data_IF_646981128276
#
_entry.id   IF_646981128276
#
_cell.length_a   1.000
_cell.length_b   1.000
_cell.length_c   1.000
_cell.angle_alpha   90.00
_cell.angle_beta   90.00
_cell.angle_gamma   90.00
#
_symmetry.space_group_name_H-M   'P 1'
#
loop_
_entity.id
_entity.type
_entity.pdbx_description
1 polymer ?
#
# COMPACT_ATOMS: atom_id res chain seq x y z
N UNK A 1 -6.30 45.72 -2.54
CA UNK A 1 -6.46 44.99 -2.95
C UNK A 1 -4.60 44.12 -2.78
N UNK A 2 -4.89 43.05 -2.68
CA UNK A 2 -3.56 42.40 -1.74
C UNK A 2 -3.29 41.74 -3.33
N UNK A 3 -2.33 41.76 -4.12
CA UNK A 3 -1.82 40.72 -5.01
C UNK A 3 -0.77 40.38 -4.78
N UNK A 4 -1.10 38.86 -4.56
CA UNK A 4 -0.30 37.63 -4.64
C UNK A 4 0.76 37.63 -6.04
N UNK A 5 2.16 37.38 -6.09
CA UNK A 5 2.69 36.75 -6.60
C UNK A 5 3.27 35.70 -6.93
N UNK A 6 3.57 34.89 -7.94
CA UNK A 6 4.11 33.47 -7.56
C UNK A 6 4.81 33.33 -8.32
N UNK A 7 6.48 32.60 -8.44
CA UNK A 7 7.30 32.19 -9.85
C UNK A 7 7.12 30.41 -9.55
N UNK A 8 7.07 30.05 -10.41
CA UNK A 8 6.86 28.39 -11.30
C UNK A 8 8.56 28.24 -11.45
N UNK A 9 9.14 27.36 -10.64
CA UNK A 9 10.13 26.64 -11.37
C UNK A 9 9.79 25.04 -11.25
N UNK A 10 9.39 24.09 -12.39
CA UNK A 10 9.15 22.95 -12.56
C UNK A 10 9.23 22.25 -11.09
N UNK A 11 9.51 22.94 -9.57
CA UNK A 11 9.64 21.80 -8.36
C UNK A 11 9.31 22.32 -7.02
N UNK A 12 8.86 23.92 -7.22
CA UNK A 12 8.54 24.73 -6.21
C UNK A 12 8.41 25.99 -6.64
N UNK A 13 6.91 26.28 -5.46
CA UNK A 13 6.01 27.59 -5.57
C UNK A 13 7.01 28.35 -4.24
N UNK A 14 7.67 29.67 -4.74
CA UNK A 14 7.80 30.64 -3.81
C UNK A 14 6.40 31.33 -3.56
N UNK A 15 5.80 31.54 -2.80
CA UNK A 15 4.56 32.25 -1.84
C UNK A 15 5.07 33.27 -1.14
N UNK A 16 4.90 34.86 -1.56
CA UNK A 16 5.18 36.13 -0.58
C UNK A 16 3.62 36.84 0.00
N UNK A 17 3.26 36.55 1.33
CA UNK A 17 2.09 37.20 1.61
C UNK A 17 2.75 38.43 2.01
N UNK A 18 1.79 39.96 2.05
CA UNK A 18 1.78 41.17 2.51
C UNK A 18 3.16 41.92 2.13
N UNK A 19 4.16 41.58 0.69
CA UNK A 19 4.73 42.00 0.33
C UNK A 19 4.32 42.53 -1.37
N UNK A 20 4.34 44.10 -1.42
CA UNK A 20 4.55 44.39 -2.85
C UNK A 20 6.07 44.15 -3.45
N UNK A 21 6.14 43.95 -4.73
CA UNK A 21 7.50 44.01 -5.48
C UNK A 21 7.11 44.78 -6.92
N UNK A 22 7.80 46.18 -6.92
CA UNK A 22 7.55 46.39 -8.32
C UNK A 22 8.28 46.41 -9.13
N UNK A 23 9.26 45.71 -8.97
CA UNK A 23 10.44 45.63 -10.05
C UNK A 23 11.12 44.07 -10.63
N UNK A 24 11.84 43.50 -10.03
CA UNK A 24 11.83 42.32 -10.14
C UNK A 24 12.49 41.70 -8.27
N UNK A 25 12.58 40.23 -8.61
CA UNK A 25 12.68 39.99 -7.36
C UNK A 25 14.01 38.68 -7.98
N UNK A 26 15.58 38.66 -7.26
CA UNK A 26 16.96 38.29 -7.49
C UNK A 26 17.03 37.43 -6.44
N UNK A 27 17.35 36.36 -6.21
CA UNK A 27 16.72 35.30 -4.91
C UNK A 27 18.58 34.93 -5.39
N UNK A 28 19.45 35.18 -4.57
CA UNK A 28 21.04 34.46 -4.76
C UNK A 28 20.97 33.40 -4.13
N UNK A 29 21.68 33.03 -4.52
CA UNK A 29 22.40 31.07 -3.77
C UNK A 29 22.64 31.21 -2.91
N UNK A 30 22.12 30.34 -1.98
CA UNK A 30 22.05 29.95 -0.54
C UNK A 30 21.53 30.76 0.71
N UNK A 31 20.87 31.90 0.08
CA UNK A 31 20.15 32.80 1.13
C UNK A 31 18.85 32.60 1.38
N UNK A 32 18.34 31.40 0.95
CA UNK A 32 16.88 31.38 1.43
C UNK A 32 16.83 30.27 2.79
N UNK A 33 16.43 30.74 3.70
CA UNK A 33 15.93 29.50 5.01
C UNK A 33 14.56 28.90 4.50
N UNK A 34 14.42 27.83 4.54
CA UNK A 34 13.31 26.85 4.76
C UNK A 34 12.54 27.18 6.04
N UNK A 35 11.57 28.08 5.72
CA UNK A 35 10.70 28.14 7.78
C UNK A 35 9.11 26.94 7.99
N UNK A 36 9.20 26.73 6.93
CA UNK A 36 8.36 25.11 7.27
C UNK A 36 8.47 24.51 5.64
N UNK A 37 7.74 23.46 6.09
CA UNK A 37 7.81 22.35 5.20
C UNK A 37 5.99 21.64 4.71
N UNK A 38 5.40 22.22 3.93
CA UNK A 38 4.26 21.82 3.81
C UNK A 38 4.55 20.64 2.29
N UNK A 39 4.42 18.96 2.81
CA UNK A 39 4.59 18.52 2.00
C UNK A 39 3.19 18.18 1.12
N UNK A 40 3.16 19.05 -0.01
CA UNK A 40 2.56 18.42 -1.12
C UNK A 40 3.23 17.50 -1.76
N UNK A 41 2.73 16.37 -1.65
CA UNK A 41 3.77 14.95 -2.37
C UNK A 41 3.48 15.44 -4.48
N UNK A 42 4.63 15.78 -4.48
CA UNK A 42 4.71 15.92 -6.44
C UNK A 42 6.15 15.39 -6.33
N UNK A 43 6.27 14.36 -7.04
CA UNK A 43 7.62 13.70 -7.61
C UNK A 43 8.85 13.60 -6.98
N UNK A 44 8.90 12.32 -5.90
CA UNK A 44 9.74 12.15 -5.51
C UNK A 44 10.74 11.58 -6.22
N UNK A 45 12.01 12.25 -6.38
CA UNK A 45 13.03 11.94 -7.22
C UNK A 45 13.15 10.09 -6.52
N UNK A 46 13.09 9.20 -7.34
CA UNK A 46 13.21 7.99 -6.71
C UNK A 46 14.57 7.73 -7.48
N UNK A 47 15.54 7.35 -6.25
CA UNK A 47 17.11 6.72 -6.04
C UNK A 47 17.53 5.93 -4.70
N UNK A 48 16.68 7.03 -3.62
CA UNK A 48 17.14 6.59 -2.29
C UNK A 48 16.51 5.49 -1.53
N UNK A 49 17.27 4.74 -1.32
CA UNK A 49 16.08 3.54 -0.36
C UNK A 49 16.08 4.53 1.24
N UNK A 50 14.27 4.73 0.99
CA UNK A 50 13.67 5.30 2.33
C UNK A 50 13.84 3.77 3.78
N UNK A 51 14.73 4.11 4.77
CA UNK A 51 14.78 3.61 5.85
C UNK A 51 14.49 4.30 7.08
N UNK A 52 13.28 3.76 7.78
CA UNK A 52 12.79 4.06 9.06
C UNK A 52 12.89 3.36 10.26
N UNK A 53 13.13 3.90 10.89
CA UNK A 53 13.29 3.11 12.53
C UNK A 53 11.97 2.85 13.03
N UNK A 54 11.44 1.38 13.48
CA UNK A 54 10.49 0.87 14.36
C UNK A 54 10.79 0.59 15.60
N UNK A 55 10.04 1.10 16.43
CA UNK A 55 9.71 0.93 17.93
C UNK A 55 8.64 0.28 18.44
N UNK A 56 8.47 -1.09 18.33
CA UNK A 56 7.51 -1.85 19.22
C UNK A 56 6.93 -1.54 20.44
N UNK A 57 6.02 -0.84 20.71
CA UNK A 57 5.93 -0.28 22.34
C UNK A 57 4.72 -1.46 23.08
N UNK A 58 5.19 -2.29 24.03
CA UNK A 58 4.49 -2.95 24.93
C UNK A 58 3.89 -2.12 26.02
N UNK A 59 2.49 -2.30 26.98
CA UNK A 59 2.19 -1.55 27.30
C UNK A 59 2.06 -2.10 28.90
N UNK A 60 2.05 -1.40 29.86
CA UNK A 60 2.17 -2.44 30.98
C UNK A 60 1.20 -1.34 32.12
N UNK A 61 0.04 -1.54 32.56
CA UNK A 61 -0.56 -1.27 32.92
C UNK A 61 -0.48 -1.78 34.96
N UNK A 62 -1.44 -0.93 35.81
CA UNK A 62 -1.51 -1.35 36.78
C UNK A 62 -2.93 -2.73 36.63
N UNK A 63 -3.52 -3.34 36.19
CA UNK A 63 -4.55 -4.07 35.86
C UNK A 63 -4.34 -4.97 34.56
N UNK A 64 -3.36 -5.03 34.07
CA UNK A 64 -3.04 -5.34 32.65
C UNK A 64 -2.08 -4.99 32.35
N UNK A 65 -1.43 -5.97 31.07
CA UNK A 65 -0.25 -5.96 30.55
C UNK A 65 -0.49 -6.69 28.88
N UNK A 66 0.16 -5.68 27.82
CA UNK A 66 0.33 -6.80 26.26
C UNK A 66 0.93 -8.30 26.77
N UNK A 67 0.02 -9.16 26.44
CA UNK A 67 -0.01 -10.63 26.66
C UNK A 67 1.08 -11.43 25.76
N UNK A 68 1.40 -10.42 24.45
CA UNK A 68 2.63 -11.61 23.97
C UNK A 68 3.98 -11.21 24.41
N UNK A 69 4.84 -11.94 24.01
CA UNK A 69 6.09 -11.98 25.29
C UNK A 69 7.15 -10.62 24.25
N UNK A 70 8.04 -10.10 24.87
CA UNK A 70 9.33 -9.10 23.86
C UNK A 70 9.87 -9.97 23.12
N UNK A 71 9.95 -11.35 23.04
CA UNK A 71 10.74 -11.85 21.84
C UNK A 71 9.62 -12.01 20.76
N UNK A 72 8.71 -12.68 21.25
CA UNK A 72 7.67 -12.89 19.93
C UNK A 72 6.93 -12.31 19.19
N UNK A 73 6.74 -10.84 19.97
CA UNK A 73 6.19 -9.46 19.18
C UNK A 73 7.54 -9.13 18.40
N UNK A 74 8.89 -9.26 18.63
CA UNK A 74 10.17 -9.02 18.02
C UNK A 74 10.23 -9.71 16.53
N UNK A 75 9.68 -10.95 16.58
CA UNK A 75 10.03 -11.92 16.00
C UNK A 75 8.89 -11.81 14.62
N UNK A 76 7.60 -11.26 15.70
CA UNK A 76 6.45 -11.35 14.10
C UNK A 76 6.60 -10.02 13.65
N UNK A 77 7.34 -8.93 14.35
CA UNK A 77 7.18 -7.67 13.42
C UNK A 77 8.28 -7.39 12.43
N UNK A 78 9.62 -8.04 12.96
CA UNK A 78 11.08 -7.76 12.13
C UNK A 78 11.45 -9.12 11.91
N UNK A 79 10.97 -10.40 11.59
CA UNK A 79 11.69 -11.51 11.58
C UNK A 79 11.07 -12.04 10.52
N UNK A 80 10.91 -12.97 9.94
CA UNK A 80 10.38 -13.94 8.44
C UNK A 80 9.06 -13.43 8.77
N UNK A 81 8.27 -13.08 7.76
CA UNK A 81 7.01 -12.49 7.48
C UNK A 81 6.69 -11.63 7.77
N UNK A 82 7.57 -10.78 8.88
CA UNK A 82 6.90 -9.71 9.72
C UNK A 82 6.58 -8.48 8.85
N UNK A 83 6.03 -7.00 9.34
CA UNK A 83 6.13 -5.93 8.91
C UNK A 83 7.32 -5.46 7.66
N UNK A 84 8.81 -5.56 8.81
CA UNK A 84 9.98 -5.31 8.56
C UNK A 84 10.24 -6.49 6.61
N UNK A 85 9.63 -7.44 7.08
CA UNK A 85 10.19 -8.08 5.90
C UNK A 85 9.42 -8.25 4.45
N UNK A 86 8.36 -7.89 4.58
CA UNK A 86 6.76 -7.69 3.59
C UNK A 86 7.36 -6.50 2.94
N UNK A 87 7.68 -5.52 3.88
CA UNK A 87 7.60 -3.57 3.14
C UNK A 87 8.70 -4.14 2.51
N UNK A 88 10.22 -4.50 2.86
CA UNK A 88 11.21 -4.65 2.19
C UNK A 88 11.09 -5.32 0.80
N UNK A 89 10.25 -6.47 1.05
CA UNK A 89 10.06 -7.12 -0.66
C UNK A 89 9.10 -6.79 -1.35
N UNK A 90 7.89 -5.97 -1.11
CA UNK A 90 6.88 -5.48 -1.47
C UNK A 90 7.53 -3.80 -2.17
N UNK A 91 8.34 -3.68 -1.99
CA UNK A 91 9.07 -2.43 -2.30
C UNK A 91 9.98 -2.86 -3.41
N UNK A 92 11.01 -3.87 -3.23
CA UNK A 92 12.15 -4.37 -3.65
C UNK A 92 13.05 -3.09 -3.26
N UNK A 93 13.23 -2.87 -1.78
CA UNK A 93 14.29 -2.15 -1.23
C UNK A 93 14.12 -0.54 -0.77
N UNK A 94 13.14 -0.04 -1.44
CA UNK A 94 12.66 1.05 -1.41
C UNK A 94 12.32 1.71 -0.68
N UNK A 95 11.81 0.70 0.53
CA UNK A 95 10.83 1.14 1.81
C UNK A 95 11.21 0.42 2.67
N UNK A 96 12.18 0.53 3.53
CA UNK A 96 12.56 -0.74 4.57
C UNK A 96 11.90 0.07 5.70
N UNK A 97 11.28 -0.72 6.80
CA UNK A 97 11.37 -0.78 7.84
C UNK A 97 11.83 -1.65 8.91
N UNK A 98 12.92 -0.72 9.64
CA UNK A 98 14.04 -1.39 10.45
C UNK A 98 13.78 -1.41 11.78
N UNK A 99 14.30 -2.28 13.08
CA UNK A 99 14.28 -2.25 13.97
C UNK A 99 15.24 -1.22 14.72
N UNK A 100 14.50 -0.59 15.64
CA UNK A 100 15.32 0.43 16.15
C UNK A 100 16.39 -0.08 16.91
N UNK A 101 17.71 0.74 16.57
CA UNK A 101 18.84 -0.18 17.70
C UNK A 101 18.78 0.09 18.75
N UNK A 102 19.54 -0.92 19.36
CA UNK A 102 19.51 -0.87 20.97
C UNK A 102 20.15 0.60 21.59
N UNK A 103 19.13 1.11 22.18
CA UNK A 103 19.05 2.92 22.61
C UNK A 103 18.39 2.96 23.68
N UNK A 104 19.06 4.47 25.04
CA UNK A 104 17.71 4.75 25.94
C UNK A 104 17.97 6.51 25.52
N UNK A 105 16.90 6.96 25.52
CA UNK A 105 16.57 8.37 25.00
C UNK A 105 15.38 8.88 26.09
N UNK A 106 16.12 9.35 27.04
CA UNK A 106 16.01 10.56 28.43
C UNK A 106 16.03 9.05 29.33
N UNK A 107 15.21 8.55 29.74
CA UNK A 107 14.70 7.46 30.69
C UNK A 107 14.28 6.21 29.95
N UNK A 108 13.98 6.20 28.87
CA UNK A 108 13.12 5.91 27.88
C UNK A 108 14.25 4.59 27.26
N UNK A 109 13.77 2.86 27.93
CA UNK A 109 15.08 2.29 27.24
C UNK A 109 14.52 1.16 26.02
N UNK A 110 15.27 1.37 24.76
CA UNK A 110 14.89 0.92 23.68
C UNK A 110 16.09 -0.21 23.29
N UNK A 111 15.25 -1.11 23.27
CA UNK A 111 16.37 -2.64 23.28
C UNK A 111 15.54 -3.47 22.01
N UNK A 112 16.55 -3.45 20.67
CA UNK A 112 16.25 -4.09 19.56
C UNK A 112 15.00 -3.80 19.30
N UNK A 113 14.87 -2.54 18.86
CA UNK A 113 13.66 -2.14 18.49
C UNK A 113 12.07 -2.32 19.33
N UNK A 114 12.17 -2.57 20.56
CA UNK A 114 11.50 -2.99 21.67
C UNK A 114 11.18 -2.19 22.96
N UNK A 115 10.24 -1.92 23.02
CA UNK A 115 10.23 -0.52 24.47
C UNK A 115 8.89 -1.43 25.49
N UNK A 116 8.91 -1.15 26.76
CA UNK A 116 8.05 -1.23 27.57
C UNK A 116 7.97 -0.39 28.33
N UNK A 117 6.55 0.37 28.20
CA UNK A 117 5.71 1.30 28.88
C UNK A 117 5.14 1.09 29.85
N UNK A 118 5.60 1.39 31.12
CA UNK A 118 4.86 1.06 32.55
C UNK A 118 4.24 2.42 32.40
N UNK A 119 2.55 2.45 32.42
CA UNK A 119 1.62 3.38 32.98
C UNK A 119 1.02 3.63 33.71
N UNK A 120 1.42 2.33 34.91
CA UNK A 120 0.97 2.59 36.22
C UNK A 120 0.96 4.29 37.09
N UNK A 121 0.60 4.78 38.47
CA UNK A 121 -0.71 3.81 38.12
C UNK A 121 -2.37 3.93 38.00
N UNK A 122 -2.25 4.14 36.11
CA UNK A 122 -2.93 3.91 35.36
C UNK A 122 -3.70 2.36 35.26
N UNK A 123 -4.49 2.15 35.10
CA UNK A 123 -5.73 0.84 34.68
C UNK A 123 -6.47 1.52 33.39
N UNK A 124 -6.42 -0.01 32.85
CA UNK A 124 -7.21 -0.04 31.41
C UNK A 124 -8.01 -0.35 31.13
N UNK A 125 -8.97 -1.09 32.08
CA UNK A 125 -10.10 -1.64 32.53
C UNK A 125 -11.16 -0.41 32.04
N UNK A 126 -11.88 -0.67 31.33
CA UNK A 126 -13.34 -0.13 30.65
C UNK A 126 -13.05 1.21 29.99
N UNK A 127 -11.73 1.56 29.94
CA UNK A 127 -11.08 2.47 28.98
C UNK A 127 -11.10 2.16 27.74
N UNK A 128 -11.50 3.34 26.83
CA UNK A 128 -11.49 3.02 25.40
C UNK A 128 -9.86 3.12 25.01
N UNK A 129 -9.82 2.45 23.81
CA UNK A 129 -8.22 2.93 22.56
C UNK A 129 -7.46 4.10 22.72
N UNK A 130 -8.26 4.96 22.36
CA UNK A 130 -7.56 6.54 22.73
C UNK A 130 -7.52 6.94 24.00
N UNK A 131 -8.37 6.69 24.89
CA UNK A 131 -7.58 6.67 26.28
C UNK A 131 -6.39 5.93 26.81
N UNK A 132 -6.53 5.20 26.31
CA UNK A 132 -4.88 4.15 26.87
C UNK A 132 -3.97 4.62 25.59
N UNK A 133 -3.97 5.03 24.94
CA UNK A 133 -2.60 5.48 24.15
C UNK A 133 -2.31 6.89 24.18
N UNK A 134 -3.46 7.85 24.68
CA UNK A 134 -2.95 8.76 25.38
C UNK A 134 -2.20 8.84 26.70
N UNK A 135 -2.72 8.09 27.25
CA UNK A 135 -1.47 7.71 28.28
C UNK A 135 -0.13 6.99 27.84
N UNK A 136 -0.18 6.37 27.06
CA UNK A 136 1.27 5.88 26.42
C UNK A 136 2.01 6.62 26.24
N UNK A 137 1.45 8.02 25.49
CA UNK A 137 2.21 8.89 24.61
C UNK A 137 2.59 9.86 26.11
N UNK A 138 1.88 10.68 26.64
CA UNK A 138 1.62 10.99 27.72
C UNK A 138 3.30 10.24 28.43
N UNK A 139 2.97 8.91 28.85
CA UNK A 139 4.16 8.44 29.49
C UNK A 139 5.76 8.66 29.12
N UNK A 140 5.65 8.02 27.31
CA UNK A 140 6.80 8.31 26.38
C UNK A 140 7.37 9.65 26.58
N UNK A 141 6.35 10.72 26.67
CA UNK A 141 6.88 11.93 26.69
C UNK A 141 7.47 12.52 28.01
N UNK A 142 6.98 12.17 28.89
CA UNK A 142 7.81 11.97 30.56
C UNK A 142 8.55 11.44 30.91
N UNK A 143 9.49 10.25 29.95
CA UNK A 143 10.27 9.39 30.03
C UNK A 143 11.21 9.81 29.06
N UNK A 144 11.11 10.34 27.71
CA UNK A 144 12.04 11.15 27.14
C UNK A 144 12.33 12.77 26.65
N UNK A 145 11.30 13.46 27.72
CA UNK A 145 11.24 14.92 27.61
C UNK A 145 11.31 15.21 26.11
N UNK A 146 10.57 14.30 25.11
CA UNK A 146 10.44 14.91 23.70
C UNK A 146 8.81 15.07 24.01
N UNK A 147 8.02 15.58 23.10
CA UNK A 147 6.64 16.19 22.99
C UNK A 147 6.06 15.10 22.05
N UNK A 148 5.44 14.16 22.55
CA UNK A 148 4.48 13.16 21.77
C UNK A 148 3.29 13.66 21.09
N UNK A 149 3.81 13.86 20.12
CA UNK A 149 2.51 13.88 18.68
C UNK A 149 2.57 13.11 17.82
N UNK A 150 1.40 12.74 17.14
CA UNK A 150 0.92 12.09 16.32
C UNK A 150 2.03 11.31 15.02
N UNK A 151 2.84 12.59 14.93
CA UNK A 151 3.81 12.81 13.78
C UNK A 151 5.04 12.16 14.49
N UNK A 152 5.17 12.52 15.54
CA UNK A 152 6.60 12.58 15.95
C UNK A 152 6.40 12.24 17.68
N UNK A 153 7.79 11.35 18.12
CA UNK A 153 7.25 11.31 19.63
C UNK A 153 8.75 11.24 20.25
N UNK A 154 9.79 9.97 19.64
CA UNK A 154 11.11 9.91 20.01
C UNK A 154 12.09 10.57 19.08
N UNK A 155 11.82 9.76 17.46
CA UNK A 155 12.55 10.70 16.87
C UNK A 155 11.84 11.18 15.33
N UNK A 156 12.28 12.05 14.54
CA UNK A 156 11.20 12.22 13.24
C UNK A 156 11.42 11.14 12.25
N UNK A 157 12.13 9.97 12.09
CA UNK A 157 12.21 9.07 11.65
C UNK A 157 11.78 7.59 11.91
N UNK A 158 11.01 7.76 13.13
CA UNK A 158 10.48 6.77 14.07
C UNK A 158 9.62 6.08 13.95
N UNK A 159 9.08 5.40 13.80
CA UNK A 159 7.14 4.60 13.98
C UNK A 159 7.07 4.28 14.83
N UNK A 160 6.31 3.91 16.20
CA UNK A 160 5.67 3.96 17.58
C UNK A 160 4.24 2.72 17.04
N UNK A 161 4.49 1.30 17.15
CA UNK A 161 3.54 0.30 16.83
C UNK A 161 3.09 0.38 18.52
N UNK A 162 1.86 0.43 19.24
CA UNK A 162 1.46 0.72 20.42
C UNK A 162 0.91 -0.74 20.52
N UNK A 163 1.04 -1.85 21.12
CA UNK A 163 0.55 -2.92 21.35
C UNK A 163 -0.33 -2.67 22.90
N UNK A 164 -1.57 -2.48 22.54
CA UNK A 164 -1.92 -2.05 23.94
C UNK A 164 -2.66 -3.70 24.87
N UNK A 165 -2.86 -3.37 26.16
CA UNK A 165 -3.27 -4.56 26.97
C UNK A 165 -4.66 -5.01 26.50
N UNK A 166 -4.54 -6.52 26.99
CA UNK A 166 -6.29 -7.18 27.59
C UNK A 166 -6.44 -6.13 29.18
N UNK A 167 -8.14 -5.89 28.25
CA UNK A 167 -8.44 -5.34 29.31
C UNK A 167 -8.81 -3.43 28.92
N UNK A 168 -8.53 -3.44 27.62
CA UNK A 168 -8.67 -1.75 27.11
C UNK A 168 -9.80 -2.30 26.49
N UNK A 169 -10.85 -1.70 26.36
CA UNK A 169 -12.27 -2.17 25.57
C UNK A 169 -11.83 -2.45 24.37
N UNK A 170 -12.40 -3.78 23.88
CA UNK A 170 -11.86 -4.09 22.25
C UNK A 170 -12.14 -3.50 21.14
N UNK A 171 -11.06 -3.88 20.71
CA UNK A 171 -10.95 -2.62 19.30
C UNK A 171 -10.03 -3.83 18.20
N UNK A 172 -9.63 -3.34 16.63
CA UNK A 172 -8.84 -4.47 16.44
C UNK A 172 -7.46 -3.21 15.63
N UNK A 173 -7.64 -2.59 15.16
CA UNK A 173 -6.05 -1.69 15.51
C UNK A 173 -7.10 -0.85 14.54
N UNK A 174 -6.29 0.47 14.61
CA UNK A 174 -5.76 1.89 13.89
C UNK A 174 -4.37 2.57 13.89
N UNK A 175 -4.39 3.29 13.09
CA UNK A 175 -3.13 4.35 12.70
C UNK A 175 -3.66 5.69 12.31
N UNK A 176 -2.08 6.70 12.46
CA UNK A 176 -2.88 7.92 11.74
C UNK A 176 -2.90 8.09 10.48
N UNK A 177 -3.33 9.13 9.52
CA UNK A 177 -3.28 9.19 8.49
C UNK A 177 -2.96 10.71 8.36
N UNK A 178 -1.88 10.93 7.40
CA UNK A 178 -0.82 10.16 7.94
C UNK A 178 -0.14 10.39 9.12
N UNK A 179 0.64 9.49 9.34
CA UNK A 179 1.09 9.45 10.80
C UNK A 179 2.13 8.51 11.07
N UNK A 180 2.84 8.00 12.29
CA UNK A 180 4.15 7.27 12.89
C UNK A 180 3.79 6.71 13.86
N UNK A 181 2.18 6.87 14.24
CA UNK A 181 1.98 5.88 15.39
C UNK A 181 0.50 4.88 14.78
N UNK A 182 0.79 3.47 14.91
CA UNK A 182 -0.34 2.82 14.99
C UNK A 182 -0.34 1.65 16.65
N UNK A 183 -1.51 1.62 16.49
CA UNK A 183 -2.20 0.94 17.63
C UNK A 183 -3.00 0.01 17.75
N UNK A 184 -2.38 -1.11 18.41
CA UNK A 184 -3.06 -2.63 17.94
C UNK A 184 -3.67 -2.60 19.48
N UNK A 185 -5.25 -3.50 19.33
CA UNK A 185 -5.65 -4.61 20.30
C UNK A 185 -4.68 -5.52 20.63
N UNK A 186 -3.64 -5.84 21.78
CA UNK A 186 -3.07 -6.85 22.19
C UNK A 186 -2.79 -8.17 21.16
N UNK A 187 -2.80 -9.09 20.85
CA UNK A 187 -2.33 -10.03 20.36
C UNK A 187 -3.24 -9.92 18.30
N UNK A 188 -3.43 -8.81 18.29
CA UNK A 188 -3.97 -8.13 16.91
C UNK A 188 -2.49 -7.61 16.24
N UNK A 189 -1.78 -7.17 17.24
CA UNK A 189 -0.10 -6.44 16.56
C UNK A 189 0.63 -7.89 16.74
N UNK A 190 0.34 -8.93 16.21
CA UNK A 190 1.17 -9.84 15.86
C UNK A 190 0.45 -10.29 14.63
N UNK A 191 -0.21 -10.20 13.53
CA UNK A 191 -0.91 -10.05 12.56
C UNK A 191 -0.33 -9.28 11.67
N UNK A 192 0.58 -10.02 10.69
CA UNK A 192 0.98 -9.35 9.54
C UNK A 192 0.34 -8.70 9.00
N UNK A 193 -1.19 -8.77 8.54
CA UNK A 193 -1.97 -8.17 7.70
C UNK A 193 -2.10 -6.73 8.36
N UNK A 194 -2.28 -6.83 9.95
CA UNK A 194 -2.63 -5.49 10.66
C UNK A 194 -1.44 -4.85 10.78
N UNK A 195 -0.45 -5.53 10.95
CA UNK A 195 1.17 -4.21 11.20
C UNK A 195 1.33 -3.68 9.52
N UNK A 196 1.33 -4.55 8.64
CA UNK A 196 1.19 -3.80 7.28
C UNK A 196 0.18 -2.58 6.87
N UNK A 197 -0.94 -3.22 7.25
CA UNK A 197 -2.32 -2.13 6.89
C UNK A 197 -2.14 -0.91 7.80
N UNK A 198 -1.95 -0.98 9.20
CA UNK A 198 -2.21 -0.13 10.04
C UNK A 198 -0.28 0.86 9.60
N UNK A 199 0.52 0.45 9.22
CA UNK A 199 1.77 0.85 8.72
C UNK A 199 1.27 1.87 7.75
N UNK A 200 0.39 0.91 6.60
CA UNK A 200 0.23 1.64 5.45
C UNK A 200 -0.75 3.15 5.74
N UNK A 201 -1.27 2.78 6.77
CA UNK A 201 -1.91 4.45 7.19
C UNK A 201 -0.89 5.35 7.43
N UNK A 202 -0.06 4.96 8.23
CA UNK A 202 1.11 5.92 8.30
C UNK A 202 1.82 6.67 7.14
N UNK A 203 1.52 5.91 6.17
CA UNK A 203 2.41 6.79 5.03
C UNK A 203 1.80 7.45 4.15
N UNK A 204 0.11 7.42 4.62
CA UNK A 204 -0.76 8.11 4.12
C UNK A 204 -2.21 7.54 3.27
N UNK A 205 -2.27 6.19 2.80
CA UNK A 205 -2.92 5.50 2.35
C UNK A 205 -4.23 5.57 2.89
N UNK A 206 -5.21 5.34 2.43
CA UNK A 206 -6.36 4.76 2.53
C UNK A 206 -6.97 3.44 2.79
N UNK A 207 -8.16 2.94 3.21
CA UNK A 207 -8.78 1.55 2.45
C UNK A 207 -8.66 1.16 1.20
N UNK A 208 -8.81 0.23 0.44
CA UNK A 208 -8.51 -0.84 -0.49
C UNK A 208 -10.07 -1.35 -0.30
N UNK A 209 -10.99 -0.84 -1.19
CA UNK A 209 -12.67 -0.67 -1.09
C UNK A 209 -13.00 -2.00 -2.11
N UNK A 210 -14.68 -2.46 -2.08
CA UNK A 210 -15.47 -2.69 -3.10
C UNK A 210 -16.35 -2.09 -3.51
N UNK A 211 -17.07 -1.53 -4.62
CA UNK A 211 -18.29 -1.35 -4.65
C UNK A 211 -19.62 -1.92 -4.03
N UNK A 212 -20.48 -1.56 -3.89
CA UNK A 212 -21.62 -1.99 -2.95
C UNK A 212 -21.91 -3.09 -3.94
N UNK A 213 -22.49 -4.45 -3.19
CA UNK A 213 -22.66 -5.67 -3.91
C UNK A 213 -24.80 -5.38 -3.59
N UNK A 214 -24.99 -5.38 -4.81
CA UNK A 214 -26.68 -5.19 -4.52
C UNK A 214 -27.08 -6.59 -4.44
N UNK A 215 -26.60 -7.87 -4.64
CA UNK A 215 -26.79 -9.10 -4.05
C UNK A 215 -26.69 -9.45 -2.41
N UNK A 216 -25.93 -8.96 -2.09
CA UNK A 216 -25.56 -8.95 -0.62
C UNK A 216 -25.44 -7.43 -0.15
N UNK A 217 -26.75 -6.49 0.63
CA UNK A 217 -26.64 -5.27 0.43
C UNK A 217 -26.74 -5.41 2.48
N UNK A 218 -26.87 -6.47 2.69
CA UNK A 218 -26.82 -6.41 4.26
C UNK A 218 -25.04 -6.69 4.82
N UNK A 219 -24.38 -7.00 3.84
CA UNK A 219 -22.96 -7.17 4.46
C UNK A 219 -22.03 -5.43 3.59
N UNK A 220 -22.61 -5.19 2.53
CA UNK A 220 -22.41 -4.01 1.08
C UNK A 220 -23.33 -2.98 1.06
N UNK A 221 -24.23 -2.43 1.96
CA UNK A 221 -24.81 -1.41 1.63
C UNK A 221 -24.46 -0.08 0.74
N UNK A 222 -23.19 0.12 0.60
CA UNK A 222 -22.69 1.23 0.39
C UNK A 222 -21.89 0.91 -0.55
N UNK A 223 -20.55 0.73 0.15
CA UNK A 223 -19.13 0.50 -0.21
C UNK A 223 -18.79 -0.54 0.98
N UNK A 224 -18.04 -1.84 0.35
CA UNK A 224 -16.99 -2.69 1.20
C UNK A 224 -16.29 -1.92 1.63
N UNK A 225 -15.69 -1.31 2.62
CA UNK A 225 -14.48 -0.26 3.14
C UNK A 225 -13.07 -1.46 3.02
N UNK A 226 -13.64 -2.88 3.05
CA UNK A 226 -12.43 -3.86 3.54
C UNK A 226 -12.21 -4.80 2.35
N UNK A 227 -12.94 -4.66 0.88
CA UNK A 227 -13.84 -5.91 0.11
C UNK A 227 -13.05 -6.15 -0.69
N UNK A 228 -11.71 -5.01 -0.71
CA UNK A 228 -10.66 -5.60 -2.24
C UNK A 228 -9.79 -6.36 -0.97
N UNK A 229 -9.43 -7.39 -1.16
CA UNK A 229 -8.84 -8.35 -0.67
C UNK A 229 -7.37 -8.49 -1.04
N UNK A 230 -7.22 -8.30 -2.59
CA UNK A 230 -5.82 -8.10 -3.58
C UNK A 230 -4.85 -7.85 -2.72
N UNK A 231 -5.29 -6.73 -1.90
CA UNK A 231 -3.81 -6.11 -1.13
C UNK A 231 -3.76 -6.04 -0.04
N UNK A 232 -2.97 -5.40 0.94
CA UNK A 232 -3.11 -4.94 2.68
C UNK A 232 -3.73 -3.85 3.00
N UNK A 233 -4.93 -2.78 2.05
CA UNK A 233 -5.20 -1.80 2.87
C UNK A 233 -6.30 -2.71 2.75
N UNK A 234 -7.25 -3.56 2.00
CA UNK A 234 -8.22 -4.01 2.42
C UNK A 234 -8.66 -5.33 3.40
N UNK A 235 -9.15 -6.58 3.42
CA UNK A 235 -9.62 -7.03 4.48
C UNK A 235 -8.37 -7.83 4.90
N UNK A 236 -8.87 -7.57 6.78
CA UNK A 236 -7.06 -7.87 7.29
C UNK A 236 -7.66 -9.51 7.57
N UNK A 237 -6.59 -10.57 7.86
CA UNK A 237 -6.94 -11.75 8.68
C UNK A 237 -6.22 -12.37 10.22
N UNK A 238 -6.73 -12.99 10.83
CA UNK A 238 -6.62 -13.26 11.89
C UNK A 238 -5.07 -14.54 11.71
N UNK A 239 -4.55 -13.84 10.92
CA UNK A 239 -3.06 -15.25 11.34
C UNK A 239 -1.75 -14.43 11.46
N UNK A 240 -1.51 -15.49 12.21
CA UNK A 240 -0.07 -15.15 12.30
C UNK A 240 1.01 -15.39 10.88
N UNK A 241 1.99 -14.47 10.32
CA UNK A 241 2.72 -14.19 9.34
C UNK A 241 2.33 -14.95 7.75
N UNK A 242 1.33 -14.32 7.53
CA UNK A 242 0.25 -15.02 6.39
C UNK A 242 -1.14 -13.88 6.34
N UNK A 243 -1.44 -13.20 5.30
CA UNK A 243 -0.84 -13.65 3.84
C UNK A 243 0.11 -12.72 3.79
N UNK A 244 0.95 -13.01 2.51
CA UNK A 244 2.13 -13.05 2.04
C UNK A 244 1.36 -12.03 0.92
N UNK A 245 1.03 -10.61 0.78
CA UNK A 245 0.73 -10.23 -0.23
C UNK A 245 1.23 -8.82 -0.47
N UNK A 246 1.12 -7.95 -1.66
CA UNK A 246 1.71 -6.19 -1.45
C UNK A 246 0.33 -5.68 -1.85
N UNK A 247 0.59 -4.50 -1.57
CA UNK A 247 -0.12 -3.35 -2.42
C UNK A 247 -1.30 -3.47 -3.68
N UNK A 248 -1.96 -3.37 -4.19
CA UNK A 248 -2.56 -3.33 -5.06
C UNK A 248 -2.21 -2.42 -6.18
N UNK A 249 -2.38 -2.39 -7.05
CA UNK A 249 -1.67 -1.21 -8.53
C UNK A 249 -1.93 0.10 -7.97
N UNK A 250 -3.26 0.48 -7.26
CA UNK A 250 -3.24 2.00 -7.20
C UNK A 250 -2.47 2.79 -5.85
N UNK A 251 -2.50 1.67 -4.60
CA UNK A 251 -1.48 1.71 -3.39
C UNK A 251 -0.13 1.51 -3.65
N UNK A 252 0.16 1.22 -4.69
CA UNK A 252 1.51 0.58 -5.18
C UNK A 252 1.88 1.57 -6.10
N UNK A 253 0.93 2.56 -6.57
CA UNK A 253 1.18 3.45 -7.28
C UNK A 253 1.55 5.01 -6.65
N UNK A 254 0.67 5.41 -5.67
CA UNK A 254 0.83 6.11 -4.87
C UNK A 254 1.84 6.80 -3.29
N UNK A 255 2.39 4.99 -3.48
CA UNK A 255 4.15 4.78 -2.96
C UNK A 255 5.09 5.29 -4.00
N UNK A 256 5.12 4.96 -5.57
CA UNK A 256 6.13 5.17 -6.22
C UNK A 256 7.03 3.68 -6.07
N UNK A 257 6.65 2.91 -5.88
CA UNK A 257 7.75 1.92 -5.56
C UNK A 257 7.71 1.19 -7.04
N UNK A 258 7.11 1.47 -7.74
CA UNK A 258 7.62 0.84 -9.31
C UNK A 258 7.74 1.85 -10.27
N UNK A 259 7.81 3.67 -9.83
CA UNK A 259 7.86 4.71 -11.00
C UNK A 259 8.82 4.50 -12.13
N UNK A 260 9.93 3.56 -11.92
CA UNK A 260 10.59 3.18 -13.15
C UNK A 260 10.06 2.32 -14.25
N UNK A 261 9.00 1.73 -13.88
CA UNK A 261 7.88 0.53 -14.94
C UNK A 261 6.64 1.25 -14.46
N UNK A 262 6.33 2.51 -14.06
CA UNK A 262 4.68 2.69 -14.45
C UNK A 262 4.61 3.19 -15.92
N UNK A 263 3.68 3.20 -16.26
CA UNK A 263 2.99 3.67 -17.56
C UNK A 263 1.92 4.74 -17.22
N UNK A 264 2.25 5.45 -17.47
CA UNK A 264 1.06 6.77 -17.82
C UNK A 264 0.57 6.86 -19.80
N UNK A 265 -1.11 6.20 -19.06
CA UNK A 265 -1.60 6.31 -20.85
C UNK A 265 -2.48 7.59 -21.05
N UNK A 266 -2.13 7.79 -22.35
CA UNK A 266 -2.27 9.13 -22.86
C UNK A 266 -3.46 8.60 -24.25
N UNK A 267 -4.14 9.02 -24.09
CA UNK A 267 -5.37 9.00 -25.10
C UNK A 267 -5.01 8.71 -26.09
N UNK A 268 -5.72 7.77 -27.00
CA UNK A 268 -4.75 6.86 -28.02
C UNK A 268 -6.05 5.86 -28.73
N UNK A 269 -6.32 6.58 -30.36
CA UNK A 269 -7.62 5.60 -30.55
C UNK A 269 -7.29 4.53 -31.58
N UNK A 270 -5.90 4.33 -31.87
CA UNK A 270 -5.55 3.25 -32.92
C UNK A 270 -5.39 1.90 -31.53
N UNK A 271 -5.49 2.06 -30.40
CA UNK A 271 -4.97 1.26 -29.37
C UNK A 271 -3.32 1.06 -28.77
N UNK A 272 -3.06 1.11 -27.65
CA UNK A 272 -1.61 0.92 -27.29
C UNK A 272 -1.59 -0.35 -26.25
N UNK A 273 -0.95 -1.68 -26.80
CA UNK A 273 0.01 -2.88 -26.34
C UNK A 273 0.76 -2.84 -25.71
N UNK A 274 0.66 -3.16 -24.01
CA UNK A 274 1.22 -3.21 -23.31
C UNK A 274 2.04 -4.31 -22.59
N UNK A 275 3.24 -5.07 -21.92
CA UNK A 275 3.60 -6.01 -21.51
C UNK A 275 3.19 -5.88 -20.03
N UNK A 276 2.42 -6.39 -19.14
CA UNK A 276 2.74 -5.80 -17.74
C UNK A 276 3.14 -7.38 -17.21
N UNK A 277 4.27 -7.26 -15.75
CA UNK A 277 4.20 -7.93 -14.92
C UNK A 277 3.85 -7.85 -13.73
N UNK A 278 3.64 -8.66 -12.71
CA UNK A 278 2.84 -8.69 -11.80
C UNK A 278 4.08 -8.12 -10.80
N UNK A 279 3.80 -7.49 -9.61
CA UNK A 279 4.40 -7.10 -8.50
C UNK A 279 5.23 -8.29 -8.32
N UNK A 280 5.50 -9.60 -7.68
CA UNK A 280 6.29 -10.31 -7.80
C UNK A 280 7.47 -10.88 -8.32
N UNK A 281 7.18 -10.38 -9.81
CA UNK A 281 8.44 -10.47 -10.92
C UNK A 281 8.86 -9.36 -11.31
N UNK A 282 8.45 -7.97 -10.61
CA UNK A 282 9.29 -7.36 -10.69
C UNK A 282 10.75 -6.92 -10.87
N UNK A 283 11.12 -7.76 -10.11
CA UNK A 283 12.77 -7.44 -10.35
C UNK A 283 13.72 -8.66 -10.86
N UNK A 284 12.56 -9.52 -11.74
CA UNK A 284 13.45 -10.38 -13.11
C UNK A 284 12.57 -10.15 -14.15
N UNK A 285 12.08 -8.53 -14.41
CA UNK A 285 11.30 -8.13 -15.47
C UNK A 285 12.59 -7.21 -16.09
N UNK A 286 12.09 -6.65 -17.93
CA UNK A 286 13.14 -5.85 -18.85
C UNK A 286 12.53 -4.58 -18.26
N UNK A 287 13.26 -3.95 -18.68
CA UNK A 287 13.32 -2.75 -18.87
C UNK A 287 11.85 -2.01 -19.74
N UNK A 288 11.77 -2.68 -20.33
CA UNK A 288 10.36 -2.12 -21.13
C UNK A 288 9.31 -3.21 -20.82
N UNK A 289 9.17 -4.01 -19.74
CA UNK A 289 7.92 -4.27 -18.76
C UNK A 289 7.44 -3.00 -17.88
N UNK A 290 6.11 -3.43 -17.90
CA UNK A 290 5.21 -2.50 -16.97
C UNK A 290 4.73 -2.96 -15.79
N UNK A 291 5.07 -2.48 -14.67
CA UNK A 291 3.53 -3.23 -13.59
C UNK A 291 2.41 -2.58 -13.28
N UNK A 292 1.87 -1.02 -13.49
CA UNK A 292 1.33 -0.49 -13.12
C UNK A 292 0.95 0.35 -14.23
N UNK A 293 -0.35 0.14 -15.09
CA UNK A 293 -0.70 1.54 -15.63
C UNK A 293 -1.85 2.56 -15.39
N UNK A 294 -1.57 3.73 -15.23
CA UNK A 294 -2.15 4.48 -14.87
C UNK A 294 -2.87 5.29 -16.23
N UNK A 295 -4.41 5.05 -16.02
CA UNK A 295 -5.40 5.61 -17.20
C UNK A 295 -6.17 6.43 -16.83
N UNK A 296 -6.07 7.93 -17.38
CA UNK A 296 -6.80 9.12 -16.67
C UNK A 296 -8.12 9.47 -17.54
N UNK A 297 -9.27 8.89 -17.66
CA UNK A 297 -10.63 9.30 -18.22
C UNK A 297 -11.57 9.92 -17.77
N UNK A 298 -10.99 11.43 -16.98
CA UNK A 298 -11.60 12.26 -15.95
C UNK A 298 -11.95 13.43 -17.39
N UNK A 299 -11.00 13.58 -18.63
CA UNK A 299 -11.49 14.44 -19.50
C UNK A 299 -13.00 13.68 -20.60
N UNK A 300 -12.80 11.96 -20.43
CA UNK A 300 -13.49 11.81 -21.49
C UNK A 300 -15.18 11.96 -20.45
N UNK A 301 -15.23 11.35 -19.49
CA UNK A 301 -16.46 11.32 -18.25
C UNK A 301 -16.83 12.08 -17.95
N UNK A 302 -15.99 13.60 -17.59
CA UNK A 302 -15.86 14.53 -16.74
C UNK A 302 -15.65 14.62 -15.16
N UNK A 303 -16.07 13.23 -15.06
CA UNK A 303 -15.67 12.51 -13.31
C UNK A 303 -14.50 12.20 -13.19
N UNK A 304 -13.78 13.08 -11.81
CA UNK A 304 -12.27 12.41 -11.45
C UNK A 304 -12.30 11.39 -10.44
N UNK A 305 -13.43 10.49 -10.94
CA UNK A 305 -13.53 9.04 -10.14
C UNK A 305 -12.87 7.98 -11.18
N UNK A 306 -12.63 8.76 -12.58
CA UNK A 306 -12.43 7.81 -13.52
C UNK A 306 -10.80 7.69 -13.97
N UNK A 307 -10.40 7.35 -12.60
CA UNK A 307 -8.91 7.37 -12.65
C UNK A 307 -8.52 5.91 -12.29
N UNK A 308 -8.17 5.61 -13.79
CA UNK A 308 -7.43 3.85 -13.48
C UNK A 308 -6.70 3.08 -13.27
N UNK A 309 -6.58 2.31 -12.15
CA UNK A 309 -4.81 1.70 -12.36
C UNK A 309 -5.24 0.08 -12.87
N UNK A 310 -4.45 -0.22 -14.12
CA UNK A 310 -4.15 -1.40 -14.11
C UNK A 310 -3.16 -2.16 -13.46
N UNK A 311 -3.06 -3.36 -13.29
CA UNK A 311 -2.06 -4.69 -12.90
C UNK A 311 -2.19 -5.78 -12.69
N UNK A 312 -0.92 -6.42 -12.76
CA UNK A 312 -1.28 -7.80 -13.20
C UNK A 312 -1.29 -8.70 -11.54
N UNK A 313 -2.49 -9.39 -10.85
CA UNK A 313 -2.32 -9.87 -9.55
C UNK A 313 -1.56 -10.93 -9.69
N UNK A 314 -0.38 -11.22 -9.93
CA UNK A 314 0.72 -12.45 -10.19
C UNK A 314 0.66 -13.02 -8.56
N UNK A 315 -0.27 -14.19 -8.64
CA UNK A 315 -0.41 -15.14 -7.39
C UNK A 315 0.91 -16.04 -6.98
N UNK A 316 2.09 -14.94 -6.76
CA UNK A 316 3.54 -15.76 -6.74
C UNK A 316 4.59 -14.64 -5.74
N UNK A 317 5.65 -15.98 -5.35
CA UNK A 317 6.81 -15.45 -4.63
C UNK A 317 6.19 -14.23 -2.96
N UNK A 318 6.37 -12.97 -3.29
CA UNK A 318 6.02 -12.10 -1.97
C UNK A 318 4.46 -11.43 -2.16
N UNK A 319 3.72 -11.97 -3.59
CA UNK A 319 2.53 -11.83 -3.49
C UNK A 319 1.41 -13.28 -3.42
N UNK A 320 1.92 -14.10 -3.55
CA UNK A 320 1.19 -15.56 -3.31
C UNK A 320 0.29 -15.64 -2.33
N UNK A 321 -0.02 -14.59 -1.56
CA UNK A 321 -1.42 -14.52 -0.62
C UNK A 321 -2.29 -13.42 -0.67
N UNK A 322 -2.64 -13.40 -2.52
CA UNK A 322 -3.26 -12.26 -2.87
C UNK A 322 -4.93 -13.04 -2.67
N UNK A 323 -5.87 -11.81 -2.20
CA UNK A 323 -6.93 -13.41 -1.56
C UNK A 323 -7.83 -13.27 -2.66
N UNK A 324 -7.79 -12.79 -3.91
CA UNK A 324 -8.82 -13.04 -4.75
C UNK A 324 -8.50 -12.25 -6.09
N UNK A 325 -8.80 -13.11 -6.89
CA UNK A 325 -8.54 -12.73 -8.58
C UNK A 325 -6.89 -13.23 -9.26
N UNK A 326 -6.45 -14.20 -8.53
CA UNK A 326 -5.02 -14.59 -8.65
C UNK A 326 -4.69 -15.27 -10.20
N UNK A 327 -3.63 -14.50 -10.59
CA UNK A 327 -3.41 -14.92 -11.85
C UNK A 327 -4.20 -13.73 -13.04
N UNK A 328 -4.38 -12.64 -12.42
CA UNK A 328 -5.52 -12.04 -13.41
C UNK A 328 -5.59 -10.80 -13.80
N UNK A 329 -5.72 -9.59 -14.93
CA UNK A 329 -5.52 -8.73 -14.60
C UNK A 329 -6.22 -7.77 -13.91
N UNK A 330 -5.95 -6.55 -12.53
CA UNK A 330 -6.95 -6.49 -11.75
C UNK A 330 -7.11 -4.69 -12.11
N UNK A 331 -8.41 -4.39 -12.82
CA UNK A 331 -8.33 -2.91 -12.59
C UNK A 331 -9.11 -2.33 -11.34
N UNK A 332 -8.71 -1.06 -10.67
CA UNK A 332 -9.04 -0.92 -9.80
C UNK A 332 -8.93 1.21 -9.90
N UNK A 333 -9.86 1.73 -8.98
CA UNK A 333 -9.60 3.15 -9.41
C UNK A 333 -9.72 3.67 -8.37
N UNK A 334 -8.77 4.94 -8.35
CA UNK A 334 -8.66 5.52 -7.05
C UNK A 334 -8.49 7.43 -8.04
N UNK A 335 -9.37 8.16 -7.32
CA UNK A 335 -9.19 9.79 -7.26
C UNK A 335 -8.41 10.83 -6.72
N UNK A 336 -6.89 10.04 -6.84
CA UNK A 336 -5.93 11.06 -6.44
C UNK A 336 -5.59 10.10 -5.30
N UNK A 337 -4.19 10.51 -4.35
CA UNK A 337 -3.61 9.92 -3.24
C UNK A 337 -4.66 10.45 -2.23
N UNK A 338 -4.06 9.52 -1.43
CA UNK A 338 -4.79 9.50 0.52
C UNK A 338 -5.93 9.59 0.36
N UNK A 339 -6.74 8.55 -0.79
CA UNK A 339 -8.42 8.55 -0.72
C UNK A 339 -8.09 7.19 -1.02
N UNK A 340 -9.47 6.13 -0.69
CA UNK A 340 -10.10 5.13 -1.06
C UNK A 340 -10.03 4.56 -2.31
N UNK A 341 -8.89 3.15 -2.67
CA UNK A 341 -9.08 2.77 -3.85
C UNK A 341 -10.50 1.80 -3.45
N UNK A 342 -11.29 1.79 -4.96
CA UNK A 342 -12.18 0.81 -5.66
C UNK A 342 -11.75 0.07 -6.24
N UNK A 343 -11.91 -1.06 -6.42
CA UNK A 343 -11.41 -2.58 -7.04
C UNK A 343 -12.97 -2.57 -7.92
N UNK A 344 -12.63 -2.59 -9.35
CA UNK A 344 -14.03 -2.68 -10.14
C UNK A 344 -13.77 -3.68 -11.03
N UNK A 345 -12.99 -4.68 -11.24
CA UNK A 345 -13.12 -6.19 -11.93
C UNK A 345 -11.65 -6.67 -11.82
N UNK A 346 -12.03 -7.94 -12.41
CA UNK A 346 -10.44 -8.73 -13.00
C UNK A 346 -10.70 -9.17 -14.11
N UNK A 347 -9.95 -9.13 -14.69
CA UNK A 347 -9.97 -10.00 -16.28
C UNK A 347 -8.89 -11.08 -16.29
N UNK A 348 -9.54 -12.53 -17.30
CA UNK A 348 -8.57 -13.48 -17.39
C UNK A 348 -8.30 -12.94 -19.16
N UNK A 349 -8.21 -13.84 -19.25
CA UNK A 349 -6.92 -13.71 -20.79
C UNK A 349 -8.43 -13.97 -22.11
N UNK A 350 -8.44 -12.92 -22.86
CA UNK A 350 -9.73 -12.46 -23.63
C UNK A 350 -10.79 -11.68 -22.94
N UNK A 351 -10.58 -11.54 -22.16
CA UNK A 351 -11.83 -10.47 -21.35
C UNK A 351 -11.17 -8.73 -21.45
N UNK A 352 -12.56 -8.42 -21.82
CA UNK A 352 -12.38 -6.65 -21.89
C UNK A 352 -13.65 -5.93 -20.63
N UNK A 353 -12.85 -4.78 -20.08
CA UNK A 353 -13.82 -4.06 -19.18
C UNK A 353 -13.57 -2.90 -20.34
N UNK A 354 -14.82 -2.46 -20.35
CA UNK A 354 -15.54 -0.59 -20.86
C UNK A 354 -15.76 -0.03 -20.35
N UNK A 355 -15.01 1.27 -20.09
CA UNK A 355 -14.78 2.45 -19.49
C UNK A 355 -15.98 2.74 -19.27
N UNK A 356 -16.98 3.61 -17.98
CA UNK A 356 -18.02 3.83 -18.03
C UNK A 356 -18.03 5.15 -18.22
N UNK A 357 -18.90 5.65 -19.32
CA UNK A 357 -18.89 6.91 -19.89
C UNK A 357 -18.60 7.14 -21.47
N UNK A 358 -17.61 6.13 -21.76
CA UNK A 358 -17.43 6.43 -22.86
C UNK A 358 -17.52 5.00 -23.76
N UNK A 359 -18.57 4.57 -24.55
CA UNK A 359 -18.63 3.16 -25.51
C UNK A 359 -17.74 3.00 -25.81
N UNK A 360 -16.28 3.74 -26.64
CA UNK A 360 -15.29 3.54 -27.33
C UNK A 360 -14.08 3.16 -26.50
N UNK A 361 -14.03 3.27 -25.37
CA UNK A 361 -12.83 3.34 -24.73
C UNK A 361 -12.78 1.97 -23.81
N UNK A 362 -12.07 1.28 -23.87
CA UNK A 362 -11.63 -0.29 -23.11
C UNK A 362 -10.68 -0.75 -22.73
N UNK A 363 -10.37 -1.70 -22.06
CA UNK A 363 -8.88 -2.12 -21.51
C UNK A 363 -9.30 -3.77 -21.83
N UNK A 364 -8.48 -4.37 -22.72
CA UNK A 364 -8.88 -5.65 -23.09
C UNK A 364 -7.04 -6.31 -22.47
N UNK A 365 -7.84 -7.64 -21.86
CA UNK A 365 -5.98 -8.53 -21.61
C UNK A 365 -6.19 -9.64 -22.97
N UNK A 366 -5.19 -9.34 -23.69
CA UNK A 366 -4.79 -10.16 -24.99
C UNK A 366 -4.61 -11.85 -24.98
N UNK A 367 -3.54 -11.41 -23.74
CA UNK A 367 -2.29 -12.89 -23.52
C UNK A 367 -2.61 -13.07 -21.53
N UNK A 368 -2.62 -14.00 -21.17
CA UNK A 368 -1.60 -14.17 -19.78
C UNK A 368 -0.94 -15.58 -19.71
N UNK A 369 0.66 -15.41 -19.80
CA UNK A 369 1.46 -16.70 -19.81
C UNK A 369 1.91 -16.23 -18.62
N UNK A 370 1.91 -17.18 -17.34
CA UNK A 370 2.07 -17.47 -16.36
C UNK A 370 3.18 -18.68 -16.35
N UNK A 371 3.83 -19.16 -17.56
CA UNK A 371 4.79 -20.24 -17.58
C UNK A 371 5.99 -19.81 -17.92
N UNK A 372 6.02 -18.73 -17.72
CA UNK A 372 7.79 -17.69 -17.67
C UNK A 372 7.89 -17.04 -16.37
N UNK A 373 9.01 -16.77 -16.81
CA UNK A 373 9.63 -15.88 -15.56
C UNK A 373 10.48 -14.91 -16.14
N UNK A 374 10.22 -14.15 -15.89
CA UNK A 374 9.00 -13.14 -15.85
C UNK A 374 7.46 -13.87 -16.09
N UNK A 375 6.50 -13.51 -15.44
CA UNK A 375 4.72 -14.26 -15.90
C UNK A 375 4.20 -13.05 -16.83
N UNK A 376 3.35 -12.93 -17.76
CA UNK A 376 3.19 -11.78 -18.39
C UNK A 376 1.85 -11.98 -18.77
N UNK A 377 1.16 -10.71 -19.01
CA UNK A 377 -0.11 -10.03 -19.02
C UNK A 377 -0.03 -9.35 -20.34
N UNK A 378 -0.53 -9.16 -21.40
CA UNK A 378 -0.04 -8.68 -22.64
C UNK A 378 -2.04 -7.69 -22.79
N UNK A 379 -1.94 -6.56 -22.32
CA UNK A 379 -3.53 -5.38 -22.26
C UNK A 379 -2.74 -4.88 -23.08
N UNK A 380 -4.37 -4.29 -23.88
CA UNK A 380 -4.31 -3.51 -24.76
C UNK A 380 -5.40 -2.30 -24.18
N UNK A 381 -5.36 -0.77 -24.37
CA UNK A 381 -6.21 0.21 -24.18
C UNK A 381 -6.46 0.86 -25.19
N UNK A 382 -7.43 1.22 -25.79
CA UNK A 382 -7.79 2.12 -26.74
C UNK A 382 -8.92 3.15 -26.62
N UNK A 383 -8.91 4.02 -27.19
CA UNK A 383 -10.68 5.23 -26.99
C UNK A 383 -10.63 5.30 -28.43
N UNK A 384 -11.31 3.81 -28.88
CA UNK A 384 -11.58 3.33 -30.68
C UNK A 384 -12.79 2.35 -31.17
N UNK A 385 -13.19 2.39 -31.63
CA UNK A 385 -13.33 0.80 -32.40
C UNK A 385 -11.90 -0.21 -32.16
N UNK A 386 -12.13 -1.17 -31.40
CA UNK A 386 -11.32 -2.03 -30.99
C UNK A 386 -10.71 -3.06 -32.51
N UNK A 387 -9.91 -2.99 -32.48
CA UNK A 387 -9.09 -3.96 -33.32
C UNK A 387 -9.55 -5.62 -33.13
N UNK A 388 -10.28 -6.15 -34.23
CA UNK A 388 -11.08 -7.91 -33.93
C UNK A 388 -9.54 -8.77 -32.99
N UNK A 389 -10.31 -9.26 -31.78
CA UNK A 389 -9.08 -10.16 -30.75
C UNK A 389 -8.33 -10.70 -31.71
N UNK A 390 -7.01 -10.78 -31.57
CA UNK A 390 -6.15 -12.15 -32.41
C UNK A 390 -7.09 -13.10 -31.99
N UNK A 391 -6.59 -13.85 -33.07
CA UNK A 391 -7.40 -15.46 -33.55
C UNK A 391 -6.51 -16.43 -32.19
N UNK A 392 -7.56 -16.97 -31.70
CA UNK A 392 -7.15 -17.55 -30.68
C UNK A 392 -6.17 -18.53 -31.12
N UNK A 393 -5.25 -18.93 -29.90
CA UNK A 393 -4.08 -19.89 -29.91
C UNK A 393 -4.32 -21.22 -30.24
N UNK A 394 -3.92 -22.04 -31.52
CA UNK A 394 -4.70 -23.08 -32.25
C UNK A 394 -4.23 -23.96 -30.68
N UNK A 395 -5.31 -25.20 -30.29
CA UNK A 395 -5.09 -25.40 -29.43
C UNK A 395 -4.13 -26.85 -29.29
N UNK A 396 -3.27 -27.02 -28.44
CA UNK A 396 -2.37 -28.71 -28.42
C UNK A 396 -2.62 -29.31 -29.18
N UNK A 397 -1.93 -29.71 -30.24
CA UNK A 397 -2.83 -30.86 -30.95
C UNK A 397 -3.06 -32.30 -29.73
N UNK A 398 -4.04 -32.68 -29.90
CA UNK A 398 -4.85 -33.54 -28.88
C UNK A 398 -3.54 -34.79 -29.05
N UNK A 399 -2.91 -35.30 -27.88
CA UNK A 399 -2.82 -36.66 -27.14
C UNK A 399 -2.91 -37.66 -28.22
N UNK A 400 -1.90 -38.37 -28.71
CA UNK A 400 -2.78 -39.69 -29.53
C UNK A 400 -3.82 -40.20 -28.27
N UNK A 401 -4.22 -41.34 -29.13
CA UNK A 401 -5.34 -42.24 -28.44
C UNK A 401 -4.12 -42.95 -27.94
N UNK A 402 -4.26 -43.15 -26.38
CA UNK A 402 -3.67 -44.66 -25.87
C UNK A 402 -3.65 -45.53 -26.00
N UNK A 403 -2.33 -46.32 -26.29
CA UNK A 403 -2.47 -47.63 -26.84
C UNK A 403 -3.24 -48.66 -26.63
N UNK A 404 -3.90 -50.12 -26.64
CA UNK A 404 -4.49 -51.02 -25.75
C UNK A 404 -3.63 -51.53 -25.02
N UNK A 405 -3.99 -51.94 -23.93
CA UNK A 405 -3.08 -52.55 -23.12
C UNK A 405 -2.32 -53.80 -23.76
N UNK A 406 -1.34 -53.88 -23.38
CA UNK A 406 -0.49 -55.47 -24.00
C UNK A 406 -0.98 -56.66 -23.78
N UNK A 407 -1.69 -57.39 -24.18
CA UNK A 407 -1.85 -58.71 -23.32
C UNK A 407 -0.91 -59.63 -23.30
N UNK A 408 0.10 -60.07 -22.24
CA UNK A 408 0.97 -60.46 -21.82
C UNK A 408 0.01 -61.99 -21.56
N UNK A 409 0.66 -62.88 -23.07
CA UNK A 409 0.70 -64.48 -22.87
C UNK A 409 1.67 -64.64 -22.14
N UNK A 410 1.67 -65.54 -21.21
CA UNK A 410 2.65 -66.08 -20.84
C UNK A 410 1.78 -67.45 -20.33
N UNK A 411 3.13 -68.44 -20.91
CA UNK A 411 3.15 -69.95 -20.68
C UNK A 411 3.36 -70.85 -19.24
#
# INVERSE_FOLDING_TARGET
>A
KVLTSSAKSGVSVLSLEGTLVENSLEVKPGTLQVLSHQIGIAARVASSSMTSDVVVVRVVASDSQTSTSTNDLRDHVFESAGLSTQYDACSYGKQIFSKSSTRTVGSLVITDGMADVDISPATVFNKTDQAVELLVRAKIEALTGVSCSTQFCIASDTYLLFMLPPETIEFEAYAYVPGKISVYYDVKGNYISYQVHEVGHNLGMRHASEPADPNNPDDCPSSCEYGDTTGFMGGGTYQLDTPIKCFNGAKSWELGWYEDRHFTYTDNPAGTTISLVGVADYGTASGDDKVIIKLDATSDTGSAADVFYVAFNRATGINVGTGQNNDQVLIVTQEGDSIPSYFQTALDQGEQYQISGDPDHYIRVDSIDTSTVPAKATVTISSGILPPAPPAAPSPPSSPPALPPAVLSGD
#
